data_IF_633380436181
#
_entry.id   IF_633380436181
#
_cell.length_a   1.000
_cell.length_b   1.000
_cell.length_c   1.000
_cell.angle_alpha   90.00
_cell.angle_beta   90.00
_cell.angle_gamma   90.00
#
_symmetry.space_group_name_H-M   'P 1'
#
loop_
_entity.id
_entity.type
_entity.pdbx_description
1 polymer ?
#
# COMPACT_ATOMS: atom_id res chain seq x y z
N UNK A 1 13.51 -19.61 7.86
CA UNK A 1 13.31 -18.75 9.11
C UNK A 1 13.04 -17.70 8.91
N UNK A 2 14.37 -16.99 8.15
CA UNK A 2 14.56 -15.52 7.69
C UNK A 2 13.67 -15.09 6.66
N UNK A 3 13.09 -15.85 6.01
CA UNK A 3 12.14 -15.76 4.83
C UNK A 3 10.90 -15.19 5.60
N UNK A 4 10.21 -16.14 6.50
CA UNK A 4 9.38 -16.17 6.83
C UNK A 4 9.35 -14.79 8.18
N UNK A 5 9.59 -14.24 8.43
CA UNK A 5 10.03 -13.22 9.22
C UNK A 5 9.88 -11.62 8.52
N UNK A 6 10.74 -11.74 7.39
CA UNK A 6 10.72 -11.13 6.34
C UNK A 6 9.34 -10.79 5.55
N UNK A 7 8.90 -11.95 5.87
CA UNK A 7 7.17 -11.85 4.88
C UNK A 7 6.76 -11.64 6.05
N UNK A 8 6.40 -11.51 7.11
CA UNK A 8 5.54 -11.03 7.86
C UNK A 8 5.86 -9.93 8.11
N UNK A 9 7.08 -9.06 8.14
CA UNK A 9 7.24 -7.77 8.10
C UNK A 9 6.80 -7.06 7.16
N UNK A 10 7.51 -7.19 5.68
CA UNK A 10 7.03 -7.12 4.40
C UNK A 10 5.01 -6.79 4.72
N UNK A 11 4.44 -8.22 4.92
CA UNK A 11 3.05 -7.70 4.93
C UNK A 11 2.78 -6.84 6.10
N UNK A 12 3.20 -6.23 7.00
CA UNK A 12 2.96 -5.42 7.94
C UNK A 12 3.27 -3.98 7.28
N UNK A 13 4.05 -3.77 6.64
CA UNK A 13 4.71 -2.65 5.89
C UNK A 13 3.69 -2.20 4.70
N UNK A 14 2.93 -3.54 4.31
CA UNK A 14 1.90 -3.26 3.21
C UNK A 14 0.60 -2.73 3.40
N UNK A 15 0.53 -3.71 4.87
CA UNK A 15 -0.94 -2.67 5.42
C UNK A 15 -0.71 -1.56 5.65
N UNK A 16 0.29 -0.92 6.22
CA UNK A 16 0.31 0.24 6.27
C UNK A 16 -0.05 0.91 4.72
N UNK A 17 1.01 0.91 3.81
CA UNK A 17 1.02 1.33 2.73
C UNK A 17 -0.52 1.42 2.44
N UNK A 18 -1.21 0.67 2.39
CA UNK A 18 -2.72 0.84 2.20
C UNK A 18 -3.07 1.41 3.02
N UNK A 19 -3.05 1.53 3.99
CA UNK A 19 -3.91 2.61 4.90
C UNK A 19 -3.03 3.90 4.88
N UNK A 20 -2.23 4.46 4.50
CA UNK A 20 -1.71 6.15 4.17
C UNK A 20 -2.31 5.98 2.56
N UNK A 21 -2.62 5.12 1.91
CA UNK A 21 -3.43 5.32 0.54
C UNK A 21 -4.66 5.60 0.46
N UNK A 22 -5.30 4.74 1.48
CA UNK A 22 -6.41 5.39 1.94
C UNK A 22 -6.78 6.25 3.04
N UNK A 23 -5.89 6.82 3.70
CA UNK A 23 -6.03 8.33 4.07
C UNK A 23 -5.93 9.61 3.62
N UNK A 24 -4.76 9.80 2.39
CA UNK A 24 -4.70 10.00 1.09
C UNK A 24 -5.77 10.04 0.38
N UNK A 25 -6.77 9.51 0.05
CA UNK A 25 -7.69 9.19 -0.80
C UNK A 25 -9.26 10.10 0.32
N UNK A 26 -8.96 9.30 1.56
CA UNK A 26 -10.29 10.45 2.32
C UNK A 26 -9.96 11.65 2.25
N UNK A 27 -8.86 12.24 2.50
CA UNK A 27 -8.35 13.42 2.93
C UNK A 27 -8.66 14.21 1.65
N UNK A 28 -9.01 13.99 -0.09
CA UNK A 28 -9.04 14.50 -0.90
C UNK A 28 -10.66 14.63 -1.21
N UNK A 29 -11.22 13.16 -0.65
CA UNK A 29 -12.68 13.16 -1.06
C UNK A 29 -13.33 14.32 0.07
N UNK A 30 -12.84 14.40 1.16
CA UNK A 30 -13.70 15.12 2.31
C UNK A 30 -12.70 16.87 2.02
N UNK A 31 -11.63 17.63 1.12
CA UNK A 31 -11.08 18.60 1.39
C UNK A 31 -10.79 18.66 -0.25
N UNK A 32 -10.93 18.26 -0.81
CA UNK A 32 -10.30 18.61 -2.31
C UNK A 32 -11.44 19.44 -2.86
N UNK A 33 -10.26 20.13 -3.76
CA UNK A 33 -10.51 21.71 -4.59
C UNK A 33 -10.20 21.91 -5.67
N UNK A 34 -9.83 23.10 -5.98
CA UNK A 34 -9.58 23.62 -7.21
C UNK A 34 -7.81 23.39 -6.70
N UNK A 35 -7.18 23.77 -5.87
CA UNK A 35 -5.52 23.40 -5.55
C UNK A 35 -5.16 22.23 -5.40
N UNK A 36 -5.96 21.32 -5.52
CA UNK A 36 -5.45 20.20 -5.26
C UNK A 36 -5.15 19.53 -6.58
N UNK A 37 -3.72 19.38 -6.66
CA UNK A 37 -3.36 18.30 -7.88
C UNK A 37 -4.11 17.39 -8.26
N UNK A 38 -4.34 17.62 -9.49
CA UNK A 38 -4.95 16.37 -10.33
C UNK A 38 -4.22 15.06 -10.71
N UNK A 39 -2.91 15.23 -10.49
CA UNK A 39 -2.11 14.16 -10.18
C UNK A 39 -2.34 13.07 -8.85
N UNK A 40 -3.21 13.99 -7.51
CA UNK A 40 -3.22 13.08 -6.45
C UNK A 40 -3.80 11.32 -6.35
N UNK A 41 -4.72 11.39 -7.83
CA UNK A 41 -5.67 10.41 -8.40
C UNK A 41 -4.43 9.03 -8.32
N UNK A 42 -3.67 9.48 -9.17
CA UNK A 42 -2.63 8.25 -10.09
C UNK A 42 -1.57 8.22 -8.43
N UNK A 43 -1.12 9.51 -7.66
CA UNK A 43 -0.10 8.88 -6.59
C UNK A 43 -0.69 7.90 -5.22
N UNK A 44 -2.47 7.87 -5.64
CA UNK A 44 -2.97 7.06 -4.75
C UNK A 44 -3.81 6.07 -5.08
N UNK A 45 -4.04 5.55 -6.16
CA UNK A 45 -3.89 4.33 -6.93
C UNK A 45 -2.63 3.73 -7.02
N UNK A 46 -1.56 4.17 -7.33
CA UNK A 46 -0.19 3.75 -7.29
C UNK A 46 -0.12 3.14 -6.10
N UNK A 47 -0.47 3.85 -5.00
CA UNK A 47 0.08 3.79 -3.65
C UNK A 47 -0.40 1.97 -3.45
N UNK A 48 -2.14 2.70 -3.86
CA UNK A 48 -2.80 1.55 -3.32
C UNK A 48 -2.73 0.36 -3.92
N UNK A 49 -1.94 0.01 -5.47
CA UNK A 49 -1.09 -1.32 -6.13
C UNK A 49 -0.04 -1.43 -5.68
N UNK A 50 0.60 -0.59 -5.19
CA UNK A 50 1.86 -1.07 -4.81
C UNK A 50 1.63 -2.16 -3.27
N UNK A 51 0.56 -1.49 -2.39
CA UNK A 51 0.51 -1.82 -1.22
C UNK A 51 -0.12 -3.58 -1.69
N UNK A 52 -0.86 -3.48 -2.54
CA UNK A 52 -1.69 -5.30 -2.95
C UNK A 52 -0.35 -5.94 -3.59
N UNK A 53 0.44 -5.82 -4.31
CA UNK A 53 1.55 -5.98 -4.24
C UNK A 53 2.83 -6.72 -3.30
N UNK A 54 2.69 -5.93 -2.93
CA UNK A 54 3.49 -6.24 -1.53
C UNK A 54 3.12 -7.23 -0.40
N UNK A 55 1.34 -6.79 -0.56
CA UNK A 55 0.91 -7.89 0.25
C UNK A 55 1.00 -9.36 -0.54
N UNK A 56 0.79 -9.57 -1.64
CA UNK A 56 0.93 -10.41 -2.40
C UNK A 56 2.65 -11.10 -2.52
N UNK A 57 3.48 -10.32 -2.08
CA UNK A 57 4.65 -10.75 -2.36
C UNK A 57 5.44 -11.50 -1.00
N UNK A 58 4.76 -10.67 0.32
CA UNK A 58 4.93 -10.99 1.61
C UNK A 58 4.38 -12.22 1.99
N UNK A 59 3.49 -12.57 1.48
CA UNK A 59 2.28 -13.68 1.67
C UNK A 59 3.15 -15.04 1.15
N UNK A 60 3.75 -14.50 -0.52
CA UNK A 60 4.43 -15.71 -1.17
C UNK A 60 5.87 -16.15 -0.28
N UNK A 61 6.98 -15.31 0.18
CA UNK A 61 7.55 -15.21 1.05
C UNK A 61 7.81 -15.94 2.53
N UNK A 62 6.37 -15.39 2.84
CA UNK A 62 6.37 -15.85 4.47
C UNK A 62 5.77 -18.06 3.93
N UNK A 63 5.01 -17.80 3.09
CA UNK A 63 5.04 -19.31 3.18
C UNK A 63 5.90 -19.96 2.36
N UNK A 64 7.02 -19.39 1.74
CA UNK A 64 7.92 -20.34 0.27
C UNK A 64 7.37 -20.58 -0.52
N UNK A 65 6.71 -19.94 -1.01
CA UNK A 65 6.20 -20.00 -2.42
C UNK A 65 7.17 -19.65 -3.56
N UNK A 66 8.46 -19.18 -3.01
CA UNK A 66 9.33 -18.17 -3.56
C UNK A 66 10.11 -18.39 -3.02
#
# INVERSE_FOLDING_TARGET
MLERITGFIIICFAIWQIYTAYLAFKQVKQVGNKSTSPFIALGVWSGLSFGILMVVFGIALAFNAI
#
